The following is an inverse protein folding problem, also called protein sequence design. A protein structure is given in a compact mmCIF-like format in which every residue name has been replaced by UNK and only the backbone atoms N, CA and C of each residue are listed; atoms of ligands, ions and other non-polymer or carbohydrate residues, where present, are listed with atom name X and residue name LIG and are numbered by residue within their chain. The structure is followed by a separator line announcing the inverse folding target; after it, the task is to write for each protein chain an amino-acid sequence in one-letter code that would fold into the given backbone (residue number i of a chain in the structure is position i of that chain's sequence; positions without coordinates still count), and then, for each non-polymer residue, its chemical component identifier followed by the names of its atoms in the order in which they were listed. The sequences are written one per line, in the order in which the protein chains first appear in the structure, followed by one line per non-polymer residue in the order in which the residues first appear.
data_IF_120933941683
#
_entry.id   IF_120933941683
#
_cell.length_a   1.000
_cell.length_b   1.000
_cell.length_c   1.000
_cell.angle_alpha   90.00
_cell.angle_beta   90.00
_cell.angle_gamma   90.00
#
_symmetry.space_group_name_H-M   'P 1'
#
loop_
_entity.id
_entity.type
_entity.pdbx_description
1 polymer ?
#
# COMPACT_ATOMS: atom_id res chain seq x y z
N UNK A 1 15.02 -21.75 1.50
CA UNK A 1 14.86 -21.47 -0.29
C UNK A 1 16.19 -21.53 -0.87
N UNK A 2 16.64 -21.35 -1.59
CA UNK A 2 17.99 -21.46 -2.47
C UNK A 2 18.73 -19.30 -2.44
N UNK A 3 19.79 -19.04 -2.40
CA UNK A 3 19.77 -17.64 -2.40
C UNK A 3 19.74 -17.07 -4.16
N UNK A 4 18.69 -16.26 -3.93
CA UNK A 4 18.70 -15.63 -5.14
C UNK A 4 19.83 -15.10 -5.70
N UNK A 5 19.90 -15.03 -7.26
CA UNK A 5 21.25 -14.37 -7.93
C UNK A 5 21.23 -12.50 -7.83
N UNK A 6 19.92 -12.06 -8.19
CA UNK A 6 19.27 -10.85 -8.71
C UNK A 6 18.22 -10.92 -8.10
N UNK A 7 17.94 -9.06 -8.20
CA UNK A 7 16.21 -9.04 -7.79
C UNK A 7 15.86 -7.71 -8.51
N UNK A 8 14.88 -7.66 -9.14
CA UNK A 8 14.51 -6.59 -9.84
C UNK A 8 13.13 -5.90 -9.53
N UNK A 9 13.06 -4.80 -9.12
CA UNK A 9 12.21 -3.96 -8.33
C UNK A 9 11.59 -2.89 -9.46
N UNK A 10 10.20 -2.90 -9.71
CA UNK A 10 9.56 -2.25 -10.73
C UNK A 10 8.26 -1.63 -9.98
N UNK A 11 8.53 -0.05 -9.73
CA UNK A 11 7.42 0.61 -9.11
C UNK A 11 7.13 0.20 -7.66
N UNK A 12 8.32 -0.04 -6.96
CA UNK A 12 8.20 -1.28 -5.57
C UNK A 12 7.76 0.06 -4.41
N UNK A 13 6.57 -0.37 -3.98
CA UNK A 13 6.41 -0.04 -2.15
C UNK A 13 7.48 0.37 -1.12
N UNK A 14 7.69 0.59 -0.54
CA UNK A 14 7.86 0.58 0.64
C UNK A 14 7.83 -0.61 1.73
N UNK A 15 6.82 -1.20 1.15
CA UNK A 15 5.94 -2.07 1.82
C UNK A 15 4.20 -2.11 1.83
N UNK A 16 3.65 -3.11 1.67
CA UNK A 16 2.24 -3.23 2.06
C UNK A 16 1.57 -2.78 2.86
N UNK A 17 1.99 -1.95 4.12
CA UNK A 17 1.31 -1.91 5.64
C UNK A 17 1.46 -0.12 5.23
N UNK A 18 2.31 0.41 4.91
CA UNK A 18 3.06 1.49 4.61
C UNK A 18 2.01 2.46 3.57
N UNK A 19 1.92 1.55 2.37
CA UNK A 19 0.81 2.24 1.35
C UNK A 19 -0.32 1.92 1.75
N UNK A 20 -1.05 0.95 2.87
CA UNK A 20 -2.24 0.78 3.08
C UNK A 20 -2.65 2.22 3.99
N UNK A 21 -1.65 2.55 5.18
CA UNK A 21 -1.79 3.65 5.78
C UNK A 21 -1.90 5.21 5.01
N UNK A 22 -0.91 5.28 4.16
CA UNK A 22 -1.66 6.37 3.34
C UNK A 22 -2.60 6.37 2.73
N UNK A 23 -3.26 4.85 2.47
CA UNK A 23 -4.45 5.22 1.83
C UNK A 23 -5.52 4.94 2.38
N UNK A 24 -5.77 4.56 3.35
CA UNK A 24 -7.03 4.86 4.37
C UNK A 24 -7.15 5.79 4.70
N UNK A 25 -8.85 6.09 4.37
CA UNK A 25 -9.90 7.15 4.96
C UNK A 25 -10.04 7.33 6.38
N UNK A 26 -9.43 7.91 6.82
CA UNK A 26 -9.30 8.35 8.43
C UNK A 26 -10.84 8.91 8.61
N UNK A 27 -11.62 9.55 7.73
CA UNK A 27 -13.17 9.77 8.17
C UNK A 27 -14.06 8.77 8.45
N UNK A 28 -13.62 7.24 8.39
CA UNK A 28 -14.67 6.42 8.31
C UNK A 28 -14.45 6.42 10.03
N UNK A 29 -15.35 6.36 11.26
CA UNK A 29 -15.25 6.39 12.18
C UNK A 29 -15.87 4.63 13.02
N UNK A 30 -16.86 4.43 12.12
CA UNK A 30 -16.85 2.95 12.70
C UNK A 30 -16.51 2.07 11.69
N UNK A 31 -15.97 0.88 12.12
CA UNK A 31 -16.05 -0.26 11.01
C UNK A 31 -16.83 -1.12 10.35
N UNK A 32 -17.67 -1.13 11.59
CA UNK A 32 -19.05 -1.78 11.06
C UNK A 32 -20.19 -0.73 9.96
N UNK A 33 -19.81 0.18 10.31
CA UNK A 33 -20.70 1.50 9.57
C UNK A 33 -19.83 2.28 8.63
N UNK A 34 -19.07 1.36 7.45
CA UNK A 34 -18.59 2.37 6.10
C UNK A 34 -19.42 4.06 5.78
N UNK A 35 -20.64 4.32 5.90
CA UNK A 35 -20.88 5.84 5.74
C UNK A 35 -21.01 6.63 7.25
N UNK A 36 -20.45 6.33 8.25
CA UNK A 36 -20.62 6.93 9.32
C UNK A 36 -18.68 7.33 9.09
N UNK A 37 -19.09 8.83 9.01
CA UNK A 37 -18.19 9.49 8.38
C UNK A 37 -17.72 11.04 9.50
N UNK A 38 -16.76 11.23 10.20
CA UNK A 38 -16.41 12.42 10.44
C UNK A 38 -16.22 13.56 9.45
N UNK A 39 -17.02 14.65 9.29
CA UNK A 39 -16.89 15.01 8.22
C UNK A 39 -15.23 15.87 7.96
N UNK A 40 -15.03 16.50 9.55
CA UNK A 40 -13.67 16.88 9.86
C UNK A 40 -12.28 16.68 9.48
N UNK A 41 -12.58 15.34 8.68
CA UNK A 41 -11.76 14.53 8.39
C UNK A 41 -11.99 13.63 6.74
N UNK A 42 -12.77 13.87 6.57
CA UNK A 42 -13.34 13.60 5.08
C UNK A 42 -12.36 14.74 4.06
N UNK A 43 -11.85 13.86 3.19
CA UNK A 43 -10.96 14.52 2.36
C UNK A 43 -11.49 14.69 0.73
N UNK A 44 -12.66 14.65 1.05
CA UNK A 44 -13.56 14.97 -0.18
C UNK A 44 -14.61 15.92 0.15
N UNK A 45 -14.50 16.18 1.33
CA UNK A 45 -15.19 17.49 1.17
C UNK A 45 -14.54 18.77 0.66
N UNK A 46 -15.11 19.68 0.06
CA UNK A 46 -14.74 21.00 -0.38
C UNK A 46 -14.24 21.86 0.83
N UNK A 47 -14.87 21.64 1.96
CA UNK A 47 -14.39 22.62 3.33
C UNK A 47 -13.25 22.25 3.77
N UNK A 48 -12.55 20.81 3.49
CA UNK A 48 -11.62 20.68 3.73
C UNK A 48 -10.14 20.64 2.71
N UNK A 49 -10.44 21.57 1.47
CA UNK A 49 -9.81 21.69 0.51
C UNK A 49 -10.15 20.73 -0.54
N UNK A 50 -10.82 19.98 -1.13
CA UNK A 50 -10.92 18.91 -2.17
C UNK A 50 -11.41 19.95 -3.22
N UNK A 51 -10.96 19.80 -4.51
CA UNK A 51 -11.47 20.18 -6.00
C UNK A 51 -11.22 18.86 -6.26
N UNK A 52 -12.39 19.09 -7.23
CA UNK A 52 -12.55 17.76 -8.68
C UNK A 52 -11.51 18.28 -9.75
N UNK A 53 -11.69 17.72 -11.28
CA UNK A 53 -11.16 17.53 -11.98
C UNK A 53 -11.61 19.09 -13.21
N UNK A 54 -11.29 20.43 -13.41
CA UNK A 54 -9.88 19.77 -14.02
C UNK A 54 -8.77 20.57 -12.79
N UNK A 55 -9.41 21.60 -12.06
CA UNK A 55 -8.70 22.02 -10.78
C UNK A 55 -7.90 20.50 -10.08
N UNK A 56 -6.80 20.83 -8.99
CA UNK A 56 -6.39 20.68 -8.52
C UNK A 56 -6.51 20.74 -7.06
N UNK A 57 -7.10 19.26 -6.10
CA UNK A 57 -7.06 20.18 -4.31
C UNK A 57 -6.29 20.85 -3.67
N UNK A 58 -6.42 21.42 -2.80
CA UNK A 58 -5.29 22.07 -1.88
C UNK A 58 -5.72 21.66 -0.85
N UNK A 59 -4.72 21.14 0.23
CA UNK A 59 -5.04 20.94 1.33
C UNK A 59 -4.39 21.50 2.88
N UNK A 60 -4.84 22.31 3.22
CA UNK A 60 -3.97 23.37 4.60
C UNK A 60 -3.19 22.06 5.12
N UNK A 61 -2.59 22.99 5.81
CA UNK A 61 -1.16 21.83 6.38
C UNK A 61 -1.59 21.34 7.46
N UNK A 62 -2.45 22.08 8.36
CA UNK A 62 -3.33 21.48 9.51
C UNK A 62 -4.13 20.67 9.04
N UNK A 63 -4.46 20.28 8.10
CA UNK A 63 -4.88 19.79 7.76
C UNK A 63 -4.55 18.15 7.11
N UNK A 64 -3.81 18.29 6.49
CA UNK A 64 -2.68 16.98 6.36
C UNK A 64 -1.91 16.52 7.56
N UNK A 65 -1.32 17.75 8.56
CA UNK A 65 -1.17 16.50 9.93
C UNK A 65 -2.00 16.39 10.51
N UNK A 66 -3.49 16.87 10.69
CA UNK A 66 -4.50 15.96 11.35
C UNK A 66 -5.09 14.79 10.90
N UNK A 67 -4.97 14.80 9.37
CA UNK A 67 -5.22 13.55 8.46
C UNK A 67 -4.45 12.24 8.65
N UNK A 68 -2.97 12.99 8.23
CA UNK A 68 -2.18 11.71 8.61
C UNK A 68 -2.26 11.13 9.77
N UNK A 69 -1.96 11.66 10.68
CA UNK A 69 -2.49 11.73 12.35
C UNK A 69 -3.66 10.18 12.87
N UNK A 70 -4.49 11.00 11.80
CA UNK A 70 -5.93 9.70 11.67
C UNK A 70 -5.98 8.75 11.06
N UNK A 71 -4.82 8.32 10.25
CA UNK A 71 -4.89 7.46 9.65
C UNK A 71 -4.18 6.53 10.27
N UNK A 72 -2.90 6.97 11.13
CA UNK A 72 -2.22 5.76 11.64
C UNK A 72 -3.00 5.81 13.11
N UNK A 73 -4.12 6.46 13.58
CA UNK A 73 -4.94 5.99 14.78
C UNK A 73 -5.74 4.59 14.19
N UNK A 74 -5.98 5.06 13.02
CA UNK A 74 -7.12 4.36 12.57
C UNK A 74 -6.67 2.27 11.96
N UNK A 75 -5.34 2.74 11.83
CA UNK A 75 -4.35 1.58 11.87
C UNK A 75 -4.17 0.67 13.04
N UNK A 76 -4.27 1.40 14.38
CA UNK A 76 -4.26 1.11 15.27
C UNK A 76 -5.16 0.87 15.94
N UNK A 77 -6.58 0.98 15.71
CA UNK A 77 -7.71 0.64 16.05
C UNK A 77 -8.20 -0.42 15.35
N UNK A 78 -7.67 -0.70 13.42
CA UNK A 78 -8.04 -2.02 12.98
C UNK A 78 -6.85 -3.00 13.89
N UNK A 79 -5.58 -3.03 13.87
CA UNK A 79 -4.80 -3.66 14.72
C UNK A 79 -5.82 -4.15 15.99
N UNK A 80 -5.79 -3.42 17.17
CA UNK A 80 -6.61 -4.14 17.76
C UNK A 80 -7.88 -5.07 17.49
N UNK A 81 -8.63 -4.44 16.94
CA UNK A 81 -9.45 -5.73 16.44
C UNK A 81 -8.83 -6.97 15.18
N UNK A 82 -7.95 -6.55 14.98
CA UNK A 82 -7.14 -7.83 14.47
C UNK A 82 -7.27 -8.75 15.18
N UNK A 83 -6.20 -8.31 16.51
CA UNK A 83 -5.97 -8.37 17.92
C UNK A 83 -6.68 -9.08 18.90
N UNK A 84 -7.88 -8.54 18.95
CA UNK A 84 -8.94 -9.28 19.78
C UNK A 84 -9.80 -10.54 18.83
N UNK A 85 -9.42 -10.31 17.70
CA UNK A 85 -10.63 -11.32 17.19
C UNK A 85 -9.33 -12.92 17.22
N UNK A 86 -7.94 -12.54 17.38
CA UNK A 86 -7.35 -13.52 17.77
C UNK A 86 -7.10 -14.61 18.92
N UNK A 87 -7.15 -13.35 19.91
CA UNK A 87 -7.24 -13.52 21.10
C UNK A 87 -8.47 -14.46 21.58
N UNK A 88 -9.32 -14.38 21.43
CA UNK A 88 -10.52 -15.27 21.17
C UNK A 88 -10.73 -16.57 20.44
N UNK A 89 -9.89 -16.79 19.47
CA UNK A 89 -10.10 -17.65 18.90
C UNK A 89 -8.77 -18.65 19.60
N UNK A 90 -7.29 -17.81 20.20
CA UNK A 90 -6.98 -18.33 20.79
C UNK A 90 -7.34 -19.17 22.30
N UNK A 91 -7.83 -18.18 22.76
CA UNK A 91 -8.79 -18.56 24.21
C UNK A 91 -9.50 -19.41 24.02
N UNK A 92 -10.55 -19.75 22.85
CA UNK A 92 -11.30 -20.99 22.34
C UNK A 92 -10.47 -22.88 22.32
N UNK A 93 -9.09 -22.05 21.70
CA UNK A 93 -8.30 -23.36 21.58
C UNK A 93 -8.06 -23.71 22.77
N UNK A 94 -7.38 -23.26 23.83
CA UNK A 94 -7.11 -23.39 25.13
C UNK A 94 -8.48 -23.56 25.82
N UNK A 95 -9.27 -23.42 25.99
CA UNK A 95 -10.86 -24.17 26.76
C UNK A 95 -11.00 -25.53 25.50
N UNK A 96 -10.92 -25.83 24.59
CA UNK A 96 -10.85 -27.31 23.71
C UNK A 96 -9.59 -27.98 24.33
N UNK A 97 -8.49 -27.41 24.71
CA UNK A 97 -7.52 -28.06 24.91
C UNK A 97 -7.58 -28.39 26.42
N UNK A 98 -7.88 -28.11 27.23
CA UNK A 98 -8.43 -28.64 28.59
C UNK A 98 -9.41 -29.01 28.76
N UNK A 99 -10.40 -28.97 27.75
CA UNK A 99 -11.71 -30.01 27.96
C UNK A 99 -12.66 -29.39 28.85
N UNK A 100 -12.60 -28.44 28.75
CA UNK A 100 -13.14 -26.78 29.28
C UNK A 100 -14.94 -26.72 28.26
N UNK A 101 -14.58 -26.85 27.01
CA UNK A 101 -14.78 -25.44 25.97
C UNK A 101 -16.39 -26.41 25.81
N UNK A 102 -17.18 -25.19 25.98
CA UNK A 102 -18.75 -25.28 25.58
C UNK A 102 -18.54 -25.71 24.00
N UNK A 103 -19.65 -26.01 23.31
CA UNK A 103 -20.25 -26.08 21.77
C UNK A 103 -19.87 -24.53 21.28
N UNK A 104 -19.89 -23.50 21.98
CA UNK A 104 -19.99 -22.43 21.34
C UNK A 104 -18.22 -22.21 21.03
N UNK A 105 -17.47 -22.02 21.97
CA UNK A 105 -16.40 -22.14 21.91
C UNK A 105 -15.07 -23.50 20.85
N UNK A 106 -15.73 -24.24 20.87
CA UNK A 106 -15.28 -25.44 19.84
C UNK A 106 -15.42 -25.12 18.75
N UNK A 107 -16.72 -24.02 18.32
CA UNK A 107 -16.98 -23.69 17.20
C UNK A 107 -16.05 -22.40 16.82
N UNK A 108 -15.97 -21.50 18.29
CA UNK A 108 -14.87 -20.82 17.72
C UNK A 108 -13.32 -21.03 17.39
N UNK A 109 -13.22 -22.02 18.38
CA UNK A 109 -11.69 -22.70 17.77
C UNK A 109 -11.49 -22.71 16.50
N UNK A 110 -12.09 -23.62 15.69
CA UNK A 110 -12.22 -23.61 14.29
C UNK A 110 -12.93 -22.55 13.24
N UNK A 111 -13.31 -21.41 13.42
CA UNK A 111 -14.17 -20.40 12.60
C UNK A 111 -12.63 -19.56 12.49
N UNK A 112 -12.70 -19.43 11.33
CA UNK A 112 -11.95 -17.83 10.79
C UNK A 112 -12.70 -16.67 10.54
N UNK A 113 -12.09 -15.56 11.59
CA UNK A 113 -12.89 -14.06 11.14
C UNK A 113 -12.28 -13.76 9.97
N UNK A 114 -13.45 -13.11 9.23
CA UNK A 114 -12.93 -12.13 8.22
C UNK A 114 -13.16 -10.50 8.43
N UNK A 115 -12.32 -10.09 8.24
CA UNK A 115 -12.25 -8.15 8.55
C UNK A 115 -12.31 -7.56 6.90
N UNK A 116 -13.33 -6.61 6.83
CA UNK A 116 -13.38 -5.91 6.08
C UNK A 116 -12.84 -4.44 6.18
N UNK A 117 -12.24 -3.76 5.48
CA UNK A 117 -10.99 -2.47 5.57
C UNK A 117 -11.65 -1.51 4.81
N UNK A 118 -12.73 -0.63 5.18
CA UNK A 118 -13.50 0.25 3.84
C UNK A 118 -12.42 1.13 3.91
N UNK A 119 -12.91 1.93 2.66
CA UNK A 119 -12.51 3.07 1.92
C UNK A 119 -10.56 3.16 1.96
N UNK A 120 -10.02 2.70 1.74
CA UNK A 120 -8.45 2.38 1.47
C UNK A 120 -8.39 3.41 -0.20
N UNK A 121 -9.05 4.10 -0.41
CA UNK A 121 -8.34 4.87 -1.59
C UNK A 121 -8.09 6.49 -1.23
N UNK A 122 -7.63 6.64 -0.56
CA UNK A 122 -7.81 8.35 0.26
C UNK A 122 -6.61 8.79 0.40
N UNK A 123 -5.32 8.63 -0.49
CA UNK A 123 -4.09 9.22 -0.12
C UNK A 123 -3.86 10.62 -0.56
N UNK A 124 -3.89 11.86 -0.47
CA UNK A 124 -4.12 13.12 -0.31
C UNK A 124 -3.06 13.45 -1.40
N UNK A 125 -2.06 12.57 -1.94
CA UNK A 125 -0.94 12.93 -2.72
C UNK A 125 -1.62 12.66 -4.29
N UNK A 126 -2.69 11.69 -3.89
CA UNK A 126 -3.36 11.57 -5.47
C UNK A 126 -4.20 12.61 -6.17
N UNK A 127 -4.85 13.64 -5.07
CA UNK A 127 -5.83 14.80 -5.63
C UNK A 127 -5.45 16.16 -5.10
N UNK A 128 -4.30 16.49 -4.25
CA UNK A 128 -3.35 17.38 -4.12
C UNK A 128 -1.94 17.30 -5.18
N UNK A 129 -1.65 17.83 -6.00
CA UNK A 129 -0.37 17.87 -6.99
C UNK A 129 0.37 18.42 -6.48
N UNK A 130 0.06 19.44 -5.52
CA UNK A 130 1.34 20.00 -4.78
C UNK A 130 2.22 19.20 -3.73
N UNK A 131 1.34 18.03 -3.04
CA UNK A 131 1.94 17.71 -2.36
C UNK A 131 3.02 16.70 -2.93
N UNK A 132 4.41 16.48 -3.02
CA UNK A 132 5.59 15.66 -3.44
C UNK A 132 5.35 15.87 -5.21
N UNK A 133 5.18 16.57 -5.82
CA UNK A 133 5.22 17.31 -7.20
C UNK A 133 5.58 16.07 -8.32
N UNK A 134 4.86 15.39 -8.83
CA UNK A 134 5.47 14.23 -10.30
C UNK A 134 4.55 14.28 -11.45
N UNK A 135 5.03 13.67 -12.45
CA UNK A 135 3.93 13.78 -13.22
C UNK A 135 2.95 12.84 -13.80
N UNK A 136 2.69 12.45 -12.55
CA UNK A 136 1.09 11.93 -12.09
C UNK A 136 0.26 12.70 -12.30
N UNK A 137 -0.91 11.40 -13.03
CA UNK A 137 -2.33 12.20 -13.52
C UNK A 137 -3.35 12.57 -11.91
N UNK A 138 -3.91 12.88 -12.21
CA UNK A 138 -5.33 13.81 -11.05
C UNK A 138 -5.94 12.55 -10.86
N UNK A 139 -5.64 12.21 -9.82
CA UNK A 139 -6.74 10.77 -8.93
C UNK A 139 -5.72 9.57 -8.52
N UNK A 140 -6.50 8.26 -8.38
CA UNK A 140 -5.40 7.23 -7.96
C UNK A 140 -5.40 6.48 -9.06
N UNK A 141 -4.83 4.79 -8.61
CA UNK A 141 -4.68 4.05 -9.66
C UNK A 141 -5.90 3.53 -9.98
N UNK A 142 -7.55 3.68 -9.37
CA UNK A 142 -8.66 3.12 -9.88
C UNK A 142 -9.44 4.70 -10.37
N UNK A 143 -9.06 5.74 -10.83
CA UNK A 143 -9.17 6.83 -11.67
C UNK A 143 -9.59 8.25 -10.63
N UNK A 144 -10.28 9.63 -11.54
CA UNK A 144 -10.45 10.37 -10.45
C UNK A 144 -11.39 10.99 -9.57
N UNK A 145 -12.26 9.55 -9.67
CA UNK A 145 -14.01 9.94 -9.12
C UNK A 145 -14.12 9.34 -7.52
N UNK A 146 -13.79 9.76 -6.65
CA UNK A 146 -13.88 8.86 -5.18
C UNK A 146 -14.77 8.35 -5.09
N UNK A 147 -15.90 8.80 -5.61
CA UNK A 147 -17.26 7.96 -5.10
C UNK A 147 -16.48 6.76 -5.67
N UNK A 148 -16.38 6.32 -6.95
CA UNK A 148 -16.16 5.16 -7.31
C UNK A 148 -14.91 4.48 -7.27
N UNK A 149 -14.01 5.15 -6.52
CA UNK A 149 -12.96 4.63 -6.09
C UNK A 149 -12.57 4.36 -4.99
N UNK A 150 -12.73 5.37 -3.79
CA UNK A 150 -13.06 5.06 -2.72
C UNK A 150 -14.10 4.27 -1.80
N UNK A 151 -15.07 4.58 -2.13
CA UNK A 151 -16.53 3.87 -1.65
C UNK A 151 -16.81 2.88 -2.36
N UNK A 152 -16.35 2.38 -3.64
CA UNK A 152 -16.66 1.58 -4.27
C UNK A 152 -16.28 -0.11 -3.87
N UNK A 153 -15.79 -1.10 -4.67
CA UNK A 153 -15.30 -2.14 -4.64
C UNK A 153 -14.19 -2.86 -4.65
N UNK A 154 -13.40 -1.61 -5.25
CA UNK A 154 -11.91 -1.67 -5.30
C UNK A 154 -11.18 -1.24 -4.28
N UNK A 155 -9.57 -1.52 -4.11
CA UNK A 155 -9.08 -1.22 -2.51
C UNK A 155 -8.69 -2.27 -2.47
N UNK A 156 -7.27 -1.51 -1.54
CA UNK A 156 -6.00 -2.73 -1.11
C UNK A 156 -7.03 -3.46 0.25
N UNK A 157 -6.69 -5.08 0.54
CA UNK A 157 -7.22 -5.23 1.34
C UNK A 157 -8.61 -5.30 2.11
N UNK A 158 -9.62 -5.31 1.19
CA UNK A 158 -11.05 -4.53 0.87
C UNK A 158 -11.21 -5.88 2.19
N UNK A 159 -10.79 -7.06 2.18
CA UNK A 159 -11.08 -8.10 2.82
C UNK A 159 -9.99 -9.33 2.88
N UNK A 160 -9.80 -9.57 4.33
CA UNK A 160 -8.97 -10.37 4.97
C UNK A 160 -9.33 -10.59 6.27
N UNK A 161 -8.47 -11.90 6.66
CA UNK A 161 -8.30 -12.54 7.87
C UNK A 161 -7.51 -11.74 8.87
N UNK A 162 -7.57 -11.50 9.97
CA UNK A 162 -7.08 -11.00 11.38
C UNK A 162 -5.24 -11.24 10.83
N UNK A 163 -5.44 -12.03 10.69
CA UNK A 163 -3.78 -12.90 10.54
C UNK A 163 -3.06 -11.69 9.47
N UNK A 164 -3.94 -12.11 8.33
CA UNK A 164 -3.35 -11.15 7.04
C UNK A 164 -3.18 -9.57 7.73
N UNK A 165 -4.34 -8.83 7.82
CA UNK A 165 -4.42 -7.81 8.45
C UNK A 165 -2.47 -7.84 9.09
N UNK A 166 -2.63 -8.07 10.06
CA UNK A 166 -1.16 -7.95 10.99
C UNK A 166 0.16 -8.75 10.48
N UNK A 167 0.55 -9.30 9.56
CA UNK A 167 0.61 -9.69 8.68
C UNK A 167 1.71 -9.21 7.71
N UNK A 168 0.73 -8.59 7.35
CA UNK A 168 0.96 -7.88 5.75
C UNK A 168 0.27 -5.86 5.12
N UNK A 169 -0.62 -5.71 5.96
CA UNK A 169 -1.47 -4.70 5.72
C UNK A 169 -1.67 -3.63 7.04
N UNK A 170 -1.03 -4.12 8.21
CA UNK A 170 -0.58 -3.43 9.07
C UNK A 170 0.42 -2.38 9.04
N UNK A 171 0.37 -1.28 8.49
CA UNK A 171 1.88 -0.27 8.75
C UNK A 171 2.37 -0.61 10.06
N UNK A 172 1.71 -0.84 11.37
CA UNK A 172 2.61 -0.62 12.62
C UNK A 172 3.07 -2.39 12.53
N UNK A 173 2.20 -3.40 12.76
CA UNK A 173 2.47 -4.69 12.99
C UNK A 173 3.40 -5.58 11.70
N UNK A 174 3.22 -5.10 10.97
CA UNK A 174 3.87 -5.59 9.50
C UNK A 174 5.41 -5.65 9.94
N UNK A 175 5.92 -7.12 9.30
CA UNK A 175 7.59 -6.85 8.80
C UNK A 175 7.59 -7.08 8.05
N UNK A 176 7.03 -7.17 6.81
CA UNK A 176 6.97 -6.54 5.23
C UNK A 176 7.33 -5.85 4.98
N UNK A 177 8.15 -4.96 5.69
CA UNK A 177 9.03 -3.51 4.70
C UNK A 177 10.29 -3.72 4.66
N UNK A 178 10.18 -2.80 3.18
CA UNK A 178 11.87 -2.32 2.69
C UNK A 178 12.80 -2.07 3.93
N UNK A 179 12.63 -1.33 4.84
CA UNK A 179 13.03 -1.00 6.02
C UNK A 179 13.89 -2.20 7.00
N UNK A 180 12.74 -3.30 6.87
CA UNK A 180 13.03 -4.45 7.25
C UNK A 180 14.12 -5.47 6.78
N UNK A 181 13.36 -5.68 5.27
CA UNK A 181 14.24 -6.39 4.53
C UNK A 181 15.73 -6.07 3.54
N UNK A 182 14.98 -4.88 2.97
CA UNK A 182 16.19 -3.99 2.11
C UNK A 182 17.61 -4.25 3.04
N UNK A 183 17.96 -4.16 4.18
CA UNK A 183 19.47 -3.94 4.56
C UNK A 183 20.27 -5.59 4.26
N UNK A 184 19.37 -6.63 4.30
CA UNK A 184 19.89 -8.04 4.02
C UNK A 184 20.22 -8.10 2.52
N UNK A 185 19.93 -7.48 1.44
CA UNK A 185 19.91 -7.69 0.03
C UNK A 185 21.51 -7.30 0.33
N UNK A 186 22.45 -8.82 -0.89
CA UNK A 186 23.24 -8.49 -1.49
C UNK A 186 23.66 -8.53 -2.71
N UNK A 187 22.45 -9.11 -3.71
CA UNK A 187 22.52 -9.16 -4.80
C UNK A 187 22.35 -7.94 -5.58
N UNK A 188 23.14 -8.14 -6.76
CA UNK A 188 22.37 -7.23 -7.78
C UNK A 188 21.00 -6.49 -7.78
N UNK A 189 20.48 -5.51 -7.58
CA UNK A 189 19.47 -5.35 -8.10
C UNK A 189 19.01 -3.96 -9.08
N UNK A 190 18.06 -4.66 -10.03
CA UNK A 190 17.89 -3.67 -10.77
C UNK A 190 16.45 -2.53 -10.66
N UNK A 191 16.51 -1.50 -10.60
CA UNK A 191 15.15 -0.84 -10.20
C UNK A 191 15.17 0.39 -10.92
N UNK A 192 13.48 -0.07 -11.39
CA UNK A 192 12.51 1.00 -12.08
C UNK A 192 11.75 1.50 -11.54
N UNK A 193 11.54 2.96 -11.37
CA UNK A 193 10.22 3.57 -11.28
C UNK A 193 9.35 4.44 -12.34
N UNK A 194 8.32 4.36 -12.32
CA UNK A 194 7.59 5.18 -13.33
C UNK A 194 7.40 6.71 -12.88
N UNK A 195 7.22 7.30 -13.29
CA UNK A 195 7.65 8.99 -12.44
C UNK A 195 5.98 9.32 -12.36
N UNK A 196 5.21 8.88 -13.64
CA UNK A 196 3.35 9.44 -13.20
C UNK A 196 2.80 8.50 -12.13
N UNK A 197 3.43 7.70 -11.59
CA UNK A 197 3.06 6.93 -10.60
C UNK A 197 2.02 7.47 -9.13
N UNK A 198 0.89 6.77 -9.09
CA UNK A 198 0.10 7.31 -8.04
C UNK A 198 0.23 6.65 -6.60
N UNK A 199 1.12 5.42 -6.65
CA UNK A 199 1.05 4.82 -5.54
C UNK A 199 2.78 4.71 -5.23
N UNK A 200 3.13 5.01 -5.88
CA UNK A 200 4.91 5.12 -5.99
C UNK A 200 5.53 6.46 -5.96
N UNK A 201 6.18 7.29 -4.97
CA UNK A 201 6.28 8.44 -4.90
C UNK A 201 7.93 9.11 -5.31
N UNK A 202 8.39 9.79 -5.38
CA UNK A 202 9.98 9.90 -5.63
C UNK A 202 11.04 9.87 -4.51
N UNK A 203 9.81 10.38 -3.19
CA UNK A 203 10.95 10.37 -1.76
C UNK A 203 10.56 8.87 -0.86
N UNK A 204 9.28 8.11 -1.84
CA UNK A 204 9.22 6.23 -1.17
C UNK A 204 10.17 5.77 -1.77
N UNK A 205 10.43 5.86 -3.71
CA UNK A 205 11.57 5.72 -4.17
C UNK A 205 13.36 6.00 -3.93
N UNK A 206 13.76 6.67 -3.31
CA UNK A 206 14.44 7.33 -3.13
C UNK A 206 14.80 6.98 -1.60
N UNK A 207 13.91 6.73 -0.98
CA UNK A 207 14.34 6.30 0.47
C UNK A 207 14.25 4.58 0.30
N UNK A 208 13.59 3.64 -1.22
CA UNK A 208 14.14 2.60 -0.92
C UNK A 208 15.18 2.10 -1.71
N UNK A 209 15.93 3.36 -2.49
CA UNK A 209 17.52 2.97 -2.98
C UNK A 209 18.48 3.45 -1.48
N UNK A 210 17.96 4.00 -0.83
CA UNK A 210 18.52 4.13 0.29
C UNK A 210 18.86 3.03 1.45
N UNK A 211 18.10 2.50 1.26
CA UNK A 211 18.12 1.16 2.34
C UNK A 211 18.80 -0.25 1.67
N UNK A 212 18.81 -0.21 -0.07
CA UNK A 212 19.82 -0.95 -0.98
C UNK A 212 20.71 -0.65 -0.53
N UNK A 213 21.36 0.29 0.83
CA UNK A 213 22.67 0.49 0.59
C UNK A 213 23.99 -0.83 0.73
N UNK A 214 23.83 -1.81 0.60
CA UNK A 214 24.35 -3.42 0.77
C UNK A 214 24.25 -3.91 -0.95
N UNK A 215 23.53 -3.59 -1.73
CA UNK A 215 23.47 -3.81 -2.98
C UNK A 215 24.26 -2.90 -4.24
N UNK A 216 24.53 -3.60 -5.32
CA UNK A 216 24.55 -2.67 -6.07
C UNK A 216 23.34 -2.44 -7.28
N UNK A 217 23.03 -1.53 -7.02
CA UNK A 217 21.74 -0.53 -7.53
C UNK A 217 22.21 0.05 -8.92
N UNK A 218 21.55 -0.27 -10.04
CA UNK A 218 20.91 0.10 -11.03
C UNK A 218 19.49 0.40 -10.99
N UNK A 219 19.25 1.96 -10.96
CA UNK A 219 18.30 2.98 -10.95
C UNK A 219 17.55 2.91 -12.03
N UNK A 220 16.52 3.18 -12.34
CA UNK A 220 15.87 3.60 -14.09
C UNK A 220 14.51 4.17 -13.69
N UNK A 221 14.37 5.91 -13.85
CA UNK A 221 13.64 6.50 -14.06
C UNK A 221 12.77 6.52 -15.34
N UNK A 222 11.25 6.35 -15.37
CA UNK A 222 10.87 6.23 -16.79
C UNK A 222 9.62 6.73 -16.85
N UNK A 223 8.90 7.24 -17.99
CA UNK A 223 7.74 8.00 -17.85
C UNK A 223 7.03 6.74 -17.82
N UNK A 224 5.64 7.12 -17.44
CA UNK A 224 3.80 6.52 -17.01
C UNK A 224 3.57 6.35 -15.76
N UNK A 225 2.20 5.45 -15.91
CA UNK A 225 1.65 5.58 -14.23
C UNK A 225 2.46 4.49 -13.78
N UNK A 226 1.61 4.06 -13.05
CA UNK A 226 1.92 2.93 -12.02
C UNK A 226 2.36 1.51 -13.06
N UNK A 227 1.82 0.98 -14.00
CA UNK A 227 1.39 0.18 -14.73
C UNK A 227 2.55 0.28 -16.10
N UNK A 228 3.00 1.64 -15.88
CA UNK A 228 3.78 2.11 -16.94
C UNK A 228 3.59 2.54 -18.60
N UNK A 229 1.87 2.79 -18.15
CA UNK A 229 1.59 3.38 -19.69
C UNK A 229 1.56 4.76 -19.46
N UNK A 230 1.37 5.11 -20.75
CA UNK A 230 1.29 6.62 -20.93
C UNK A 230 0.10 7.75 -19.66
N UNK A 231 0.51 8.60 -19.30
CA UNK A 231 -0.13 9.26 -18.07
C UNK A 231 -1.21 10.21 -18.94
N UNK A 232 -0.86 11.05 -20.11
CA UNK A 232 -1.55 11.43 -21.23
C UNK A 232 -1.68 11.14 -22.53
N UNK A 233 -2.93 11.29 -23.03
CA UNK A 233 -3.44 10.66 -24.35
C UNK A 233 -1.94 11.21 -25.19
N UNK A 234 -1.47 10.15 -26.23
CA UNK A 234 -0.46 10.62 -26.88
C UNK A 234 1.22 10.59 -26.40
N UNK A 235 0.79 10.58 -25.28
CA UNK A 235 2.53 10.21 -24.60
C UNK A 235 3.09 8.82 -24.67
N UNK A 236 4.32 8.56 -24.56
CA UNK A 236 4.99 7.29 -24.79
C UNK A 236 4.50 6.62 -23.14
N UNK A 237 4.89 5.83 -23.31
CA UNK A 237 4.41 4.52 -21.73
C UNK A 237 5.76 4.09 -21.50
N UNK A 238 6.52 3.83 -20.70
CA UNK A 238 7.90 3.18 -19.72
C UNK A 238 7.68 1.94 -19.72
N UNK A 239 6.81 1.43 -20.17
CA UNK A 239 6.69 -0.42 -20.24
C UNK A 239 7.04 -1.16 -20.86
N UNK A 240 7.12 -0.90 -22.05
CA UNK A 240 7.94 -1.90 -23.19
C UNK A 240 9.16 -1.38 -22.75
N UNK A 241 9.90 0.14 -22.17
CA UNK A 241 11.37 0.07 -22.07
C UNK A 241 11.98 -0.34 -20.75
N UNK A 242 11.52 -0.37 -19.80
CA UNK A 242 11.17 -1.23 -18.61
C UNK A 242 11.81 -2.62 -19.03
N UNK A 243 10.48 -3.44 -19.78
CA UNK A 243 11.34 -4.62 -20.57
C UNK A 243 12.26 -4.78 -20.93
N UNK A 244 13.19 -3.75 -22.09
CA UNK A 244 14.10 -3.78 -22.42
C UNK A 244 15.32 -3.46 -21.45
N UNK A 245 15.27 -2.85 -20.10
CA UNK A 245 16.31 -2.79 -19.44
C UNK A 245 16.26 -3.70 -18.64
N UNK A 246 15.38 -4.55 -18.21
CA UNK A 246 15.31 -5.56 -17.48
C UNK A 246 16.42 -6.97 -18.25
N UNK A 247 15.65 -6.79 -19.37
CA UNK A 247 16.70 -7.61 -20.18
C UNK A 247 18.02 -7.32 -19.95
N UNK A 248 17.99 -6.25 -20.41
CA UNK A 248 20.02 -5.74 -20.76
C UNK A 248 20.65 -6.24 -20.00
N UNK A 249 20.18 -5.96 -18.21
CA UNK A 249 20.12 -6.15 -16.67
C UNK A 249 20.47 -7.63 -16.89
N UNK A 250 19.79 -8.45 -17.17
CA UNK A 250 19.80 -9.75 -16.92
C UNK A 250 21.13 -10.24 -17.72
N UNK A 251 21.50 -9.94 -18.85
CA UNK A 251 22.39 -10.14 -19.91
C UNK A 251 23.90 -9.95 -19.23
N UNK A 252 23.78 -8.75 -19.04
CA UNK A 252 25.33 -8.06 -17.85
C UNK A 252 25.26 -8.49 -17.09
N UNK A 253 24.47 -8.97 -16.19
CA UNK A 253 24.85 -10.12 -15.20
C UNK A 253 24.93 -11.90 -15.49
N UNK A 254 25.02 -11.93 -16.82
CA UNK A 254 24.93 -13.30 -16.89
C UNK A 254 24.29 -14.22 -16.60
N UNK A 255 22.44 -13.44 -15.78
CA UNK A 255 21.79 -14.60 -15.58
C UNK A 255 20.91 -15.32 -16.64
N UNK A 256 21.74 -15.35 -17.46
CA UNK A 256 21.07 -16.01 -18.82
C UNK A 256 21.40 -17.74 -18.52
N UNK A 257 20.56 -18.18 -18.76
CA UNK A 257 20.22 -19.88 -18.53
C UNK A 257 21.12 -20.88 -18.38
N UNK A 258 22.06 -21.29 -17.47
CA UNK A 258 22.10 -22.52 -16.97
C UNK A 258 21.30 -23.39 -18.23
N UNK A 259 21.58 -24.30 -19.09
CA UNK A 259 21.54 -24.84 -19.83
C UNK A 259 20.63 -26.28 -19.35
N UNK A 260 19.88 -26.61 -18.77
CA UNK A 260 18.97 -27.78 -17.84
C UNK A 260 19.35 -29.28 -18.66
#
# INVERSE_FOLDING_TARGET
MPEADGLVLISSHLGQGLLMQACLDPSVIDEDDPFATDAALNPFDPANGFQAPPSSSRYDADFIERYRAAQARRVMRLDERARSLLARKAAARRAVKDGTATMTERLSATWSPIMTIWRTDADLRCWDLSIEPSARAYGSLWGGNPISSNWGSVGFGRICTPESWLSNWSAISSNATMENCAPHIRQPVCMVRYSGDNSVFDSEADKLESLLGNAEVARHDLPGNHHGKPVAKGELGGQQRAGEIVRQWLLSNNFTTVAR
#
